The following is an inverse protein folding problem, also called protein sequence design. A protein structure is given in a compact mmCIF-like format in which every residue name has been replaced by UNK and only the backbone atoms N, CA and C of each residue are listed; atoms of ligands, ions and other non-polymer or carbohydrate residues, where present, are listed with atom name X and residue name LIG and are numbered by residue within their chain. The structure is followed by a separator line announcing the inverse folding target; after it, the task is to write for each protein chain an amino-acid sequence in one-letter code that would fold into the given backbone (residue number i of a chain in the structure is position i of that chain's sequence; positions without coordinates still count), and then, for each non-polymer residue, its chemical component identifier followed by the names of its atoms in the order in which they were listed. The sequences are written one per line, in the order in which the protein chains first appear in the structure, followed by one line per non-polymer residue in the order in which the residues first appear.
data_IF_046655145822
#
_entry.id   IF_046655145822
#
_cell.length_a   1.000
_cell.length_b   1.000
_cell.length_c   1.000
_cell.angle_alpha   90.00
_cell.angle_beta   90.00
_cell.angle_gamma   90.00
#
_symmetry.space_group_name_H-M   'P 1'
#
loop_
_entity.id
_entity.type
_entity.pdbx_description
1 polymer ?
#
# COMPACT_ATOMS: atom_id res chain seq x y z
N UNK A 1 15.03 13.83 -19.45
CA UNK A 1 14.87 14.16 -18.19
C UNK A 1 14.59 12.25 -17.73
N UNK A 2 15.00 11.43 -17.60
CA UNK A 2 14.75 9.99 -17.32
C UNK A 2 14.01 9.93 -16.05
N UNK A 3 13.13 9.03 -16.46
CA UNK A 3 12.22 8.64 -15.10
C UNK A 3 12.78 8.12 -14.27
N UNK A 4 12.77 8.88 -12.97
CA UNK A 4 13.08 8.71 -11.85
C UNK A 4 12.55 7.75 -11.21
N UNK A 5 13.05 6.41 -10.58
CA UNK A 5 12.65 5.38 -10.09
C UNK A 5 11.95 5.84 -8.76
N UNK A 6 10.86 5.78 -8.50
CA UNK A 6 10.05 6.28 -7.12
C UNK A 6 11.16 5.42 -6.33
N UNK A 7 11.90 6.03 -4.82
CA UNK A 7 12.50 5.11 -3.60
C UNK A 7 11.25 4.64 -3.51
N UNK A 8 11.97 3.49 -2.52
CA UNK A 8 10.79 2.69 -2.06
C UNK A 8 10.28 2.98 -0.93
N UNK A 9 11.12 4.13 -0.25
CA UNK A 9 10.63 5.14 1.23
C UNK A 9 8.99 5.69 0.33
N UNK A 10 9.30 6.50 -0.73
CA UNK A 10 8.23 7.21 -1.26
C UNK A 10 6.85 6.13 -1.28
N UNK A 11 7.09 5.17 -1.99
CA UNK A 11 5.94 4.05 -1.88
C UNK A 11 5.31 3.91 -0.50
N UNK A 12 6.32 3.02 0.65
CA UNK A 12 5.98 3.12 1.39
C UNK A 12 5.18 3.88 2.08
N UNK A 13 5.98 5.33 1.87
CA UNK A 13 5.04 6.85 2.85
C UNK A 13 3.68 6.57 2.30
N UNK A 14 3.50 6.58 0.71
CA UNK A 14 1.87 6.43 0.29
C UNK A 14 1.04 5.34 0.26
N UNK A 15 1.31 4.30 0.94
CA UNK A 15 0.71 3.28 0.95
C UNK A 15 -0.07 3.37 2.08
N UNK A 16 1.14 3.50 3.35
CA UNK A 16 0.83 3.92 4.67
C UNK A 16 -0.32 5.37 4.63
N UNK A 17 0.09 6.60 4.10
CA UNK A 17 -0.82 7.51 4.07
C UNK A 17 -2.00 7.38 3.93
N UNK A 18 -2.00 6.75 2.50
CA UNK A 18 -3.67 6.16 2.10
C UNK A 18 -3.98 5.60 3.09
N UNK A 19 -3.71 4.39 3.81
CA UNK A 19 -4.08 3.56 4.81
C UNK A 19 -4.99 4.42 5.96
N UNK A 20 -4.16 5.03 6.04
CA UNK A 20 -4.41 6.37 7.41
C UNK A 20 -5.76 6.85 7.41
N UNK A 21 -5.38 7.61 6.33
CA UNK A 21 -6.56 8.58 5.73
C UNK A 21 -7.85 7.94 5.91
N UNK A 22 -8.27 6.63 5.17
CA UNK A 22 -9.29 6.08 5.56
C UNK A 22 -9.85 5.23 6.34
N UNK A 23 -8.96 5.18 7.15
CA UNK A 23 -9.21 4.46 8.58
C UNK A 23 -9.31 2.75 8.14
N UNK A 24 -8.82 2.37 7.08
CA UNK A 24 -8.47 1.17 6.61
C UNK A 24 -8.75 1.77 4.82
N UNK A 25 -8.37 0.75 3.91
CA UNK A 25 -8.11 0.96 2.39
C UNK A 25 -7.97 -0.31 1.69
N UNK A 26 -8.71 -0.89 0.32
CA UNK A 26 -8.61 -2.06 -0.38
C UNK A 26 -7.62 -1.78 -1.28
N UNK A 27 -6.91 -3.23 -1.53
CA UNK A 27 -5.87 -3.13 -2.24
C UNK A 27 -5.71 -2.23 -3.54
N UNK A 28 -7.06 -2.35 -4.31
CA UNK A 28 -7.71 -1.38 -5.12
C UNK A 28 -7.12 0.12 -4.91
N UNK A 29 -7.30 0.55 -3.54
CA UNK A 29 -7.12 2.03 -3.35
C UNK A 29 -5.85 2.21 -3.39
N UNK A 30 -4.83 1.14 -2.77
CA UNK A 30 -3.31 1.38 -2.65
C UNK A 30 -2.72 1.63 -4.40
N UNK A 31 -3.27 0.24 -5.01
CA UNK A 31 -2.18 0.08 -6.58
C UNK A 31 -2.96 1.71 -7.48
N UNK A 32 -3.90 2.59 -7.00
CA UNK A 32 -4.47 3.81 -7.92
C UNK A 32 -3.43 4.96 -7.48
N UNK A 33 -3.14 4.70 -6.04
CA UNK A 33 -2.73 6.09 -5.43
C UNK A 33 -1.43 5.85 -5.34
N UNK A 34 -0.68 5.10 -5.12
CA UNK A 34 0.74 4.69 -4.87
C UNK A 34 0.81 4.84 -6.72
N UNK A 35 0.23 4.11 -7.17
CA UNK A 35 0.92 4.25 -8.81
C UNK A 35 1.75 3.24 -8.92
N UNK A 36 1.15 1.86 -8.27
CA UNK A 36 2.19 0.59 -8.50
C UNK A 36 0.97 -0.32 -9.27
N UNK A 37 1.61 -1.81 -9.98
CA UNK A 37 0.88 -2.56 -10.51
C UNK A 37 0.10 -3.26 -9.36
N UNK A 38 -0.29 -4.14 -9.08
CA UNK A 38 -1.23 -5.19 -8.54
C UNK A 38 -0.15 -5.92 -7.28
N UNK A 39 0.82 -6.57 -8.54
CA UNK A 39 1.38 -7.45 -7.78
C UNK A 39 2.76 -6.72 -6.72
N UNK A 40 3.36 -5.94 -7.02
CA UNK A 40 3.97 -4.67 -6.67
C UNK A 40 2.94 -4.22 -5.32
N UNK A 41 2.05 -3.75 -5.70
CA UNK A 41 1.47 -3.84 -4.46
C UNK A 41 1.51 -4.12 -3.30
N UNK A 42 0.87 -6.18 -4.07
CA UNK A 42 0.83 -6.96 -2.73
C UNK A 42 2.22 -7.37 -1.90
N UNK A 43 3.55 -7.15 -2.34
CA UNK A 43 4.35 -7.65 -2.05
C UNK A 43 4.98 -6.44 -0.86
N UNK A 44 4.58 -5.05 -1.43
CA UNK A 44 4.90 -4.11 -0.57
C UNK A 44 3.78 -4.31 1.09
N UNK A 45 2.36 -3.92 0.71
CA UNK A 45 1.63 -4.19 2.05
C UNK A 45 1.93 -5.53 2.47
N UNK A 46 2.44 -6.24 1.80
CA UNK A 46 2.67 -7.84 2.79
C UNK A 46 3.84 -7.57 3.66
N UNK A 47 5.14 -6.81 3.34
CA UNK A 47 6.27 -6.66 3.74
C UNK A 47 5.79 -5.60 4.92
N UNK A 48 4.80 -4.32 5.04
CA UNK A 48 4.46 -3.56 5.85
C UNK A 48 3.69 -4.18 6.89
N UNK A 49 3.00 -5.40 6.43
CA UNK A 49 2.30 -5.87 7.89
C UNK A 49 3.08 -6.91 8.41
N UNK A 50 4.02 -7.77 7.46
CA UNK A 50 5.02 -8.56 8.28
C UNK A 50 5.59 -7.94 9.19
N UNK A 51 6.14 -6.79 9.30
CA UNK A 51 6.46 -5.83 9.96
C UNK A 51 5.90 -4.49 10.94
N UNK A 52 4.26 -5.33 10.95
CA UNK A 52 3.58 -5.04 11.88
C UNK A 52 3.27 -3.35 11.90
N UNK A 53 3.48 -2.57 10.56
CA UNK A 53 2.96 -1.33 9.99
C UNK A 53 1.78 -0.85 9.95
N UNK A 54 1.27 -2.46 9.03
CA UNK A 54 -0.40 -2.00 8.38
C UNK A 54 -0.86 -3.51 9.53
N UNK A 55 -2.07 -3.56 9.62
CA UNK A 55 -2.92 -4.58 10.00
C UNK A 55 -3.89 -4.34 8.70
N UNK A 56 -4.65 -6.27 8.29
CA UNK A 56 -5.41 -6.35 7.41
C UNK A 56 -6.69 -6.86 8.16
N UNK A 57 -7.30 -6.37 7.66
CA UNK A 57 -8.33 -6.30 8.48
C UNK A 57 -9.75 -7.69 7.14
N UNK A 58 -9.92 -8.77 7.52
CA UNK A 58 -10.70 -9.21 6.60
C UNK A 58 -12.49 -8.74 6.98
N UNK A 59 -12.95 -8.13 6.08
CA UNK A 59 -14.35 -8.02 6.11
C UNK A 59 -15.19 -9.10 6.17
N UNK A 60 -15.20 -9.82 7.39
CA UNK A 60 -16.12 -10.86 6.94
C UNK A 60 -17.64 -10.50 7.06
N UNK A 61 -17.93 -10.68 6.08
CA UNK A 61 -19.35 -11.01 5.59
C UNK A 61 -19.22 -12.25 5.59
N UNK A 62 -20.59 -12.48 6.65
CA UNK A 62 -21.42 -13.43 7.16
C UNK A 62 -22.87 -12.92 6.43
#
# INVERSE_FOLDING_TARGET
MGKTKRALFDVFSSILEVADKKGGVNKTAIVYNANLNFLRAEEHIRLLVDHGLLCTFVDGTK
#
